data_IF_165178208097
#
_entry.id   IF_165178208097
#
_cell.length_a   1.000
_cell.length_b   1.000
_cell.length_c   1.000
_cell.angle_alpha   90.00
_cell.angle_beta   90.00
_cell.angle_gamma   90.00
#
_symmetry.space_group_name_H-M   'P 1'
#
loop_
_entity.id
_entity.type
_entity.pdbx_description
1 polymer ?
#
# COMPACT_ATOMS: atom_id res chain seq x y z
N UNK A 1 13.11 9.27 10.93
CA UNK A 1 13.31 9.58 9.30
C UNK A 1 14.72 9.17 9.11
N UNK A 2 14.92 7.81 8.11
CA UNK A 2 16.25 7.21 7.89
C UNK A 2 17.17 8.51 7.20
N UNK A 3 18.17 8.38 7.33
CA UNK A 3 18.85 10.08 6.63
C UNK A 3 19.09 9.44 4.99
N UNK A 4 18.56 8.64 4.50
CA UNK A 4 18.51 8.14 2.89
C UNK A 4 17.70 8.92 2.51
N UNK A 5 16.21 9.05 2.98
CA UNK A 5 15.05 9.85 2.63
C UNK A 5 15.66 11.40 2.16
N UNK A 6 16.39 11.76 3.10
CA UNK A 6 16.69 13.29 2.95
C UNK A 6 17.47 13.38 1.42
N UNK A 7 18.29 12.23 1.88
CA UNK A 7 19.60 12.87 0.80
C UNK A 7 18.57 12.16 -1.22
N UNK A 8 17.83 11.64 -1.03
CA UNK A 8 17.09 10.91 -2.27
C UNK A 8 15.95 12.47 -2.46
N UNK A 9 15.41 13.23 -1.53
CA UNK A 9 14.71 14.24 -1.88
C UNK A 9 15.54 14.86 -2.55
N UNK A 10 16.57 15.53 -1.75
CA UNK A 10 17.59 16.30 -2.02
C UNK A 10 17.92 17.14 -3.82
N UNK A 11 18.35 15.06 -3.44
CA UNK A 11 18.69 15.00 -5.24
C UNK A 11 17.93 14.96 -6.43
N UNK A 12 16.50 14.69 -5.73
CA UNK A 12 15.59 15.02 -7.03
C UNK A 12 14.97 16.50 -7.05
N UNK A 13 15.36 17.26 -6.72
CA UNK A 13 15.10 18.61 -6.15
C UNK A 13 16.26 18.92 -7.26
N UNK A 14 17.56 19.19 -6.64
CA UNK A 14 18.80 19.67 -7.44
C UNK A 14 18.67 19.37 -9.03
N UNK A 15 18.43 18.00 -9.00
CA UNK A 15 18.10 17.42 -10.41
C UNK A 15 16.77 18.12 -11.37
N UNK A 16 15.79 18.46 -10.85
CA UNK A 16 14.77 19.41 -11.82
C UNK A 16 15.06 20.31 -11.81
N UNK A 17 16.10 21.74 -10.96
CA UNK A 17 16.07 22.57 -10.65
C UNK A 17 17.20 22.67 -11.81
N UNK A 18 18.26 21.43 -12.09
CA UNK A 18 19.75 22.13 -12.97
C UNK A 18 19.10 21.87 -14.34
N UNK A 19 18.00 20.86 -14.76
CA UNK A 19 17.24 20.47 -15.81
C UNK A 19 16.46 21.43 -16.54
N UNK A 20 15.47 22.12 -15.77
CA UNK A 20 14.82 22.96 -16.04
C UNK A 20 14.04 23.78 -14.89
N UNK A 21 14.07 25.07 -14.89
CA UNK A 21 13.50 25.80 -13.18
C UNK A 21 11.69 26.01 -13.84
N UNK A 22 11.48 25.84 -14.97
CA UNK A 22 9.74 25.83 -15.31
C UNK A 22 9.41 24.50 -14.81
N UNK A 23 9.78 23.64 -14.70
CA UNK A 23 9.84 22.21 -14.43
C UNK A 23 9.33 22.18 -12.70
N UNK A 24 9.90 22.86 -11.71
CA UNK A 24 9.76 23.22 -9.93
C UNK A 24 8.19 23.31 -10.12
N UNK A 25 7.12 24.01 -10.54
CA UNK A 25 5.74 24.29 -10.37
C UNK A 25 5.24 22.84 -10.39
N UNK A 26 5.00 21.86 -11.65
CA UNK A 26 4.58 20.95 -11.86
C UNK A 26 5.26 20.00 -10.81
N UNK A 27 6.41 19.64 -10.85
CA UNK A 27 7.09 18.99 -9.67
C UNK A 27 6.17 19.34 -7.97
N UNK A 28 6.10 20.56 -7.89
CA UNK A 28 5.47 21.08 -6.18
C UNK A 28 4.11 20.58 -6.26
N UNK A 29 3.42 20.86 -7.91
CA UNK A 29 2.01 20.40 -7.37
C UNK A 29 1.94 18.59 -7.38
N UNK A 30 2.59 17.78 -8.13
CA UNK A 30 3.04 16.52 -7.52
C UNK A 30 3.30 16.33 -6.55
N UNK A 31 4.27 16.49 -5.92
CA UNK A 31 4.33 16.76 -4.27
C UNK A 31 3.45 16.69 -3.48
N UNK A 32 2.51 17.55 -3.84
CA UNK A 32 1.53 18.32 -2.92
C UNK A 32 0.41 17.04 -2.82
N UNK A 33 -0.12 16.38 -4.02
CA UNK A 33 -0.68 15.24 -4.26
C UNK A 33 -0.15 13.69 -3.60
N UNK A 34 0.93 13.48 -3.61
CA UNK A 34 1.53 12.70 -3.32
C UNK A 34 1.58 12.55 -1.58
N UNK A 35 1.69 13.89 -1.49
CA UNK A 35 1.57 14.13 0.36
C UNK A 35 -0.03 13.60 0.64
N UNK A 36 -1.10 14.17 0.22
CA UNK A 36 -2.57 13.33 0.54
C UNK A 36 -2.43 12.27 0.22
N UNK A 37 -2.06 11.76 -1.12
CA UNK A 37 -2.71 10.38 -1.30
C UNK A 37 -1.82 9.48 -0.23
N UNK A 38 -0.53 9.89 0.34
CA UNK A 38 0.61 9.43 1.53
C UNK A 38 -0.18 9.28 2.81
N UNK A 39 -0.99 10.60 3.20
CA UNK A 39 -1.60 10.10 4.08
C UNK A 39 -2.89 9.69 4.27
N UNK A 40 -3.61 9.63 3.33
CA UNK A 40 -4.63 8.68 3.09
C UNK A 40 -4.53 7.26 3.55
N UNK A 41 -3.57 6.82 2.50
CA UNK A 41 -3.23 5.36 2.25
C UNK A 41 -2.45 5.03 3.98
N UNK A 42 -1.67 5.67 4.58
CA UNK A 42 -0.95 5.36 5.78
C UNK A 42 -2.44 5.45 7.01
N UNK A 43 -2.99 6.01 7.35
CA UNK A 43 -4.72 5.85 7.55
C UNK A 43 -5.41 4.36 7.21
N UNK A 44 -5.48 4.31 6.04
CA UNK A 44 -5.93 2.74 5.58
C UNK A 44 -5.26 2.15 6.06
N UNK A 45 -4.34 1.83 5.89
CA UNK A 45 -3.42 0.88 6.01
C UNK A 45 -3.00 0.23 7.42
N UNK A 46 -3.11 1.52 8.53
CA UNK A 46 -3.08 0.98 9.50
C UNK A 46 -4.29 0.35 10.37
N UNK A 47 -5.74 0.55 9.76
CA UNK A 47 -7.09 0.61 10.19
C UNK A 47 -6.88 -0.73 9.03
N UNK A 48 -6.89 -1.73 8.44
CA UNK A 48 -6.50 -2.76 7.50
C UNK A 48 -5.35 -3.34 8.47
N UNK A 49 -4.50 -3.19 8.93
CA UNK A 49 -3.21 -4.48 9.57
C UNK A 49 -3.85 -4.03 10.96
N UNK A 50 -4.69 -3.29 11.63
CA UNK A 50 -5.63 -3.68 12.87
C UNK A 50 -6.90 -4.69 12.73
N UNK A 51 -6.92 -4.72 11.35
CA UNK A 51 -8.26 -6.20 11.27
C UNK A 51 -7.76 -7.16 11.12
N UNK A 52 -7.08 -7.33 10.45
CA UNK A 52 -5.88 -8.67 10.24
C UNK A 52 -4.97 -8.63 11.59
N UNK A 53 -4.71 -8.06 12.50
CA UNK A 53 -4.01 -8.24 13.73
C UNK A 53 -4.92 -8.80 15.01
N UNK A 54 -5.92 -8.17 14.63
CA UNK A 54 -7.54 -8.69 15.48
C UNK A 54 -7.96 -10.22 14.76
N UNK A 55 -7.99 -10.68 13.25
CA UNK A 55 -8.29 -11.63 13.06
C UNK A 55 -7.54 -12.76 13.76
N UNK A 56 -6.29 -12.87 14.18
CA UNK A 56 -4.93 -13.72 13.91
C UNK A 56 -5.21 -14.66 15.07
N UNK A 57 -5.23 -13.53 16.39
CA UNK A 57 -5.73 -13.99 17.57
C UNK A 57 -6.12 -14.76 17.91
N UNK A 58 -7.74 -15.23 17.62
CA UNK A 58 -8.38 -16.20 17.95
C UNK A 58 -7.73 -17.78 17.33
N UNK A 59 -7.45 -17.59 16.27
CA UNK A 59 -6.67 -18.82 15.55
C UNK A 59 -5.69 -19.43 16.55
N UNK A 60 -4.71 -18.90 17.05
CA UNK A 60 -3.88 -19.17 17.92
C UNK A 60 -4.56 -19.83 19.40
N UNK A 61 -5.13 -18.54 19.94
CA UNK A 61 -5.97 -19.43 20.82
C UNK A 61 -7.45 -20.60 21.18
N UNK A 62 -7.50 -20.79 19.87
CA UNK A 62 -8.31 -21.84 19.03
C UNK A 62 -8.03 -23.25 19.30
N UNK A 63 -6.24 -22.78 18.57
CA UNK A 63 -5.08 -23.90 18.52
C UNK A 63 -4.88 -24.53 19.41
N UNK A 64 -4.31 -23.50 20.40
CA UNK A 64 -3.74 -23.82 22.00
C UNK A 64 -4.65 -24.20 22.61
N UNK A 65 -6.20 -24.00 23.02
CA UNK A 65 -7.23 -24.68 23.44
C UNK A 65 -7.28 -26.35 23.12
N UNK A 66 -7.51 -26.45 21.38
CA UNK A 66 -7.55 -28.13 21.22
C UNK A 66 -6.15 -28.26 21.58
N UNK A 67 -5.19 -28.27 21.22
CA UNK A 67 -4.00 -28.64 22.12
C UNK A 67 -3.75 -29.64 23.93
N UNK A 68 -4.17 -27.92 24.25
CA UNK A 68 -4.43 -29.02 25.81
C UNK A 68 -5.77 -29.72 25.92
N UNK A 69 -6.65 -29.66 25.42
CA UNK A 69 -8.40 -30.30 25.41
C UNK A 69 -8.10 -31.59 24.82
N UNK A 70 -7.07 -32.11 23.89
CA UNK A 70 -7.07 -33.24 22.83
C UNK A 70 -7.86 -34.54 23.09
N UNK A 71 -7.08 -35.11 24.15
CA UNK A 71 -8.03 -35.95 25.07
C UNK A 71 -9.60 -35.92 25.14
N UNK A 72 -9.67 -35.05 25.65
CA UNK A 72 -11.30 -34.95 25.35
C UNK A 72 -12.41 -35.00 24.89
N UNK A 73 -11.73 -34.09 23.40
CA UNK A 73 -11.95 -34.05 22.06
C UNK A 73 -12.49 -35.24 21.57
N UNK A 74 -11.24 -36.11 21.25
CA UNK A 74 -11.44 -37.42 21.35
C UNK A 74 -12.15 -38.05 21.94
N UNK A 75 -12.35 -38.15 23.11
CA UNK A 75 -13.33 -38.83 24.06
C UNK A 75 -14.91 -38.55 23.55
N UNK A 76 -14.84 -37.47 23.30
CA UNK A 76 -16.22 -36.75 22.47
C UNK A 76 -16.69 -37.12 21.49
N UNK A 77 -15.39 -36.97 20.51
CA UNK A 77 -15.57 -37.82 18.57
C UNK A 77 -15.81 -36.27 18.11
N UNK A 78 -15.71 -34.94 18.86
CA UNK A 78 -16.37 -33.65 18.25
C UNK A 78 -15.31 -33.16 17.51
N UNK A 79 -14.24 -33.92 16.92
CA UNK A 79 -12.81 -33.43 15.94
C UNK A 79 -13.53 -32.42 14.32
N UNK A 80 -14.57 -32.79 14.19
CA UNK A 80 -14.96 -32.04 12.85
C UNK A 80 -15.71 -30.33 13.30
N UNK A 81 -16.15 -30.67 14.81
CA UNK A 81 -17.10 -29.46 14.84
C UNK A 81 -15.83 -28.16 14.99
N UNK A 82 -14.71 -28.54 15.68
CA UNK A 82 -13.51 -27.76 16.24
C UNK A 82 -13.06 -27.63 14.96
N UNK A 83 -12.52 -28.44 13.72
CA UNK A 83 -11.95 -28.37 12.51
C UNK A 83 -12.73 -27.37 11.62
N UNK A 84 -14.01 -27.21 11.91
CA UNK A 84 -15.22 -26.07 11.36
C UNK A 84 -14.89 -25.04 11.83
N UNK A 85 -14.99 -24.80 13.04
CA UNK A 85 -15.09 -23.42 13.58
C UNK A 85 -13.67 -22.71 13.34
N UNK A 86 -12.40 -23.87 13.56
CA UNK A 86 -11.14 -23.36 12.92
C UNK A 86 -10.79 -22.92 11.56
N UNK A 87 -11.49 -23.58 10.53
CA UNK A 87 -11.30 -23.16 9.44
C UNK A 87 -12.00 -21.62 9.01
N UNK A 88 -13.72 -21.53 10.09
CA UNK A 88 -14.06 -20.09 10.01
C UNK A 88 -12.86 -18.79 10.59
N UNK A 89 -12.24 -18.99 11.54
CA UNK A 89 -11.34 -18.46 11.88
C UNK A 89 -10.25 -18.09 10.97
N UNK A 90 -9.75 -19.10 10.41
CA UNK A 90 -8.72 -19.39 9.18
C UNK A 90 -9.44 -18.60 7.82
N UNK A 91 -10.39 -18.27 7.32
CA UNK A 91 -11.09 -18.09 6.67
C UNK A 91 -11.46 -16.37 6.30
N UNK A 92 -11.35 -15.99 7.94
CA UNK A 92 -11.70 -14.66 8.14
C UNK A 92 -10.43 -13.78 8.29
N UNK A 93 -9.60 -14.68 8.94
CA UNK A 93 -8.20 -13.99 8.84
C UNK A 93 -7.34 -13.90 7.31
N UNK A 94 -7.53 -14.73 6.65
CA UNK A 94 -7.16 -14.60 5.00
C UNK A 94 -7.97 -13.54 4.32
N UNK A 95 -9.33 -13.30 4.59
CA UNK A 95 -9.63 -12.44 3.70
C UNK A 95 -9.24 -11.37 4.73
N UNK A 96 -9.10 -11.12 5.76
CA UNK A 96 -8.10 -9.56 6.02
C UNK A 96 -7.34 -9.58 5.56
N UNK A 97 -6.54 -10.36 5.64
CA UNK A 97 -4.83 -10.36 4.41
C UNK A 97 -5.35 -9.99 3.24
N UNK A 98 -6.07 -10.45 2.69
CA UNK A 98 -6.23 -10.56 1.58
C UNK A 98 -6.36 -8.65 0.79
N UNK A 99 -7.42 -8.48 1.78
CA UNK A 99 -7.78 -6.91 1.90
C UNK A 99 -6.87 -6.05 2.15
N UNK A 100 -5.32 -6.12 2.85
CA UNK A 100 -4.62 -5.57 2.90
C UNK A 100 -3.46 -5.20 2.03
N UNK A 101 -3.78 -6.94 0.80
CA UNK A 101 -2.82 -7.12 -0.18
C UNK A 101 -3.06 -6.39 -1.27
N UNK A 102 -5.08 -6.25 -1.39
CA UNK A 102 -5.52 -5.68 -2.37
C UNK A 102 -5.64 -4.28 -2.50
N UNK A 103 -5.55 -3.60 -1.01
CA UNK A 103 -5.62 -2.30 -0.38
C UNK A 103 -4.21 -1.71 -1.07
N UNK A 104 -2.46 -2.23 -0.56
CA UNK A 104 -1.51 -1.85 -1.03
C UNK A 104 -1.62 -1.99 -2.72
N UNK A 105 -1.65 -3.04 -3.35
CA UNK A 105 -1.91 -2.96 -4.71
C UNK A 105 -2.61 -2.16 -5.45
N UNK A 106 -3.58 -1.28 -4.86
CA UNK A 106 -4.51 -0.87 -5.90
C UNK A 106 -3.78 1.06 -5.37
N UNK A 107 -3.38 0.93 -4.15
CA UNK A 107 -2.80 2.42 -3.89
C UNK A 107 -1.59 2.26 -5.05
N UNK A 108 -0.82 0.92 -5.08
CA UNK A 108 0.41 1.64 -5.84
C UNK A 108 0.05 2.06 -7.63
N UNK A 109 -0.70 1.17 -7.81
CA UNK A 109 -1.72 1.35 -9.57
C UNK A 109 -1.74 2.74 -9.51
N UNK A 110 -2.79 3.95 -8.08
CA UNK A 110 -3.14 5.21 -8.44
C UNK A 110 -1.86 5.59 -8.88
N UNK A 111 -0.92 5.10 -7.71
CA UNK A 111 0.22 6.19 -7.75
C UNK A 111 1.05 5.77 -9.12
N UNK A 112 1.01 4.41 -9.91
CA UNK A 112 1.40 4.71 -11.33
C UNK A 112 0.88 5.29 -12.27
N UNK A 113 -0.71 5.49 -12.26
CA UNK A 113 -0.95 6.26 -13.06
C UNK A 113 -1.24 7.68 -12.34
N UNK A 114 -0.54 8.27 -11.63
CA UNK A 114 -0.70 9.80 -11.85
C UNK A 114 0.51 9.83 -12.45
N UNK A 115 1.33 9.36 -11.65
CA UNK A 115 3.50 9.13 -12.88
C UNK A 115 2.96 9.25 -13.84
N UNK A 116 2.38 8.31 -14.65
CA UNK A 116 2.34 8.36 -15.64
C UNK A 116 1.63 9.81 -16.78
N UNK A 117 0.70 10.25 -15.77
CA UNK A 117 -0.15 11.04 -16.35
C UNK A 117 1.04 12.18 -16.34
N UNK A 118 1.34 13.00 -15.51
CA UNK A 118 2.91 13.74 -15.12
C UNK A 118 3.72 13.92 -16.37
N UNK A 119 4.19 11.96 -16.47
CA UNK A 119 5.39 12.04 -17.06
C UNK A 119 4.92 12.53 -18.89
N UNK A 120 3.43 12.09 -19.13
CA UNK A 120 3.01 12.22 -20.43
C UNK A 120 2.18 14.20 -20.44
N UNK A 121 2.28 14.95 -19.37
CA UNK A 121 2.52 16.47 -19.11
C UNK A 121 3.35 17.49 -19.66
N UNK A 122 4.54 17.03 -18.92
CA UNK A 122 5.38 17.18 -19.52
C UNK A 122 6.66 17.08 -20.43
N UNK A 123 6.42 15.66 -20.91
CA UNK A 123 6.88 15.05 -22.64
C UNK A 123 6.04 16.06 -23.71
N UNK A 124 4.89 16.08 -23.37
CA UNK A 124 4.23 17.08 -24.25
C UNK A 124 4.35 18.81 -24.40
N UNK A 125 4.52 19.11 -22.64
CA UNK A 125 4.52 19.99 -23.23
C UNK A 125 6.62 20.69 -23.67
N UNK A 126 7.05 19.45 -23.75
CA UNK A 126 9.03 19.59 -24.41
C UNK A 126 8.51 19.70 -25.45
N UNK A 127 7.62 18.16 -26.12
CA UNK A 127 7.70 18.80 -27.67
C UNK A 127 6.81 19.90 -28.38
N UNK A 128 6.03 20.82 -27.47
CA UNK A 128 5.27 21.61 -27.87
C UNK A 128 6.22 23.02 -28.18
N UNK A 129 6.87 23.22 -27.38
CA UNK A 129 8.15 24.02 -26.97
C UNK A 129 9.37 24.31 -28.37
N UNK A 130 9.30 22.48 -28.68
CA UNK A 130 10.37 22.51 -29.66
C UNK A 130 9.80 22.82 -31.07
N UNK A 131 8.42 22.39 -31.10
CA UNK A 131 7.78 22.36 -32.49
C UNK A 131 7.74 23.89 -32.46
N UNK A 132 7.21 24.94 -31.65
CA UNK A 132 7.37 26.44 -31.60
C UNK A 132 8.94 27.42 -31.72
N UNK A 133 9.73 26.79 -31.21
CA UNK A 133 11.09 27.02 -31.70
C UNK A 133 11.38 27.01 -33.53
N UNK A 134 11.07 25.66 -33.24
CA UNK A 134 11.39 25.45 -35.63
C UNK A 134 10.68 25.95 -36.25
N UNK A 135 9.36 26.35 -36.00
CA UNK A 135 8.15 27.50 -36.70
C UNK A 135 8.18 28.78 -36.85
N UNK A 136 10.05 29.27 -36.95
CA UNK A 136 9.81 30.56 -36.97
C UNK A 136 11.07 31.05 -37.89
#
# INVERSE_FOLDING_TARGET
>A
MNPQFFVEFSAIIVLVAVVNYWLLFPTLVMAIIFYFLRHVYTNTARSIKRVEASTRSPIFSHANASFQGLSTIRAFGVEKILADEFDKHQDLNTSAWYLFLATTRAFAQWLEMVCVLYIAVVTLSFLLVEDCKFGL
#
